data_IF_859324543995
#
_entry.id   IF_859324543995
#
_cell.length_a   1.000
_cell.length_b   1.000
_cell.length_c   1.000
_cell.angle_alpha   90.00
_cell.angle_beta   90.00
_cell.angle_gamma   90.00
#
_symmetry.space_group_name_H-M   'P 1'
#
loop_
_entity.id
_entity.type
_entity.pdbx_description
1 polymer ?
#
# COMPACT_ATOMS: atom_id res chain seq x y z
N UNK A 1 9.17 -9.05 -18.98
CA UNK A 1 9.38 -8.30 -19.82
C UNK A 1 10.21 -8.78 -20.89
N UNK A 2 9.52 -8.70 -22.35
CA UNK A 2 10.24 -9.52 -23.18
C UNK A 2 10.44 -8.36 -24.08
N UNK A 3 10.89 -7.24 -24.24
CA UNK A 3 11.34 -6.17 -25.23
C UNK A 3 12.37 -6.15 -25.11
N UNK A 4 12.95 -5.76 -26.35
CA UNK A 4 14.19 -5.72 -26.78
C UNK A 4 15.30 -4.74 -26.51
N UNK A 5 15.97 -5.12 -25.69
CA UNK A 5 16.71 -4.17 -24.58
C UNK A 5 16.21 -3.89 -23.34
N UNK A 6 15.35 -4.41 -23.24
CA UNK A 6 14.67 -4.43 -21.81
C UNK A 6 15.44 -4.60 -20.74
N UNK A 7 15.64 -3.44 -19.52
CA UNK A 7 16.00 -2.90 -18.35
C UNK A 7 15.71 -4.10 -17.27
N UNK A 8 15.53 -5.42 -17.31
CA UNK A 8 14.53 -5.77 -15.99
C UNK A 8 15.07 -4.99 -14.48
N UNK A 9 14.15 -4.57 -13.80
CA UNK A 9 14.48 -4.00 -12.34
C UNK A 9 14.23 -1.91 -12.57
N UNK A 10 14.12 -1.68 -13.73
CA UNK A 10 13.57 -0.52 -13.70
C UNK A 10 12.68 -0.23 -12.81
N UNK A 11 11.73 0.38 -12.10
CA UNK A 11 10.53 1.36 -11.70
C UNK A 11 9.69 1.23 -13.37
N UNK A 12 8.53 0.79 -13.38
CA UNK A 12 7.66 1.66 -14.06
C UNK A 12 6.82 2.92 -13.60
N UNK A 13 7.57 3.34 -13.16
CA UNK A 13 7.63 5.19 -12.97
C UNK A 13 7.36 5.71 -11.29
N UNK A 14 7.48 6.44 -11.38
CA UNK A 14 6.49 7.49 -10.27
C UNK A 14 6.03 9.09 -10.72
N UNK A 15 5.43 9.38 -9.76
CA UNK A 15 5.32 10.63 -10.56
C UNK A 15 6.53 11.77 -10.93
N UNK A 16 7.50 11.41 -10.95
CA UNK A 16 8.63 12.26 -11.69
C UNK A 16 9.60 11.48 -12.09
N UNK A 17 9.11 9.82 -12.06
CA UNK A 17 10.84 9.31 -12.51
C UNK A 17 9.73 8.33 -13.30
N UNK A 18 10.89 7.31 -14.73
CA UNK A 18 10.54 6.30 -15.59
C UNK A 18 8.62 6.16 -16.09
N UNK A 19 7.72 7.28 -16.36
CA UNK A 19 6.44 6.89 -16.42
C UNK A 19 6.56 6.28 -17.59
N UNK A 20 7.23 7.10 -18.78
CA UNK A 20 6.86 6.06 -19.95
C UNK A 20 7.45 4.92 -20.16
N UNK A 21 8.02 4.26 -18.77
CA UNK A 21 9.10 2.92 -19.20
C UNK A 21 7.95 2.22 -18.98
N UNK A 22 8.02 1.12 -19.97
CA UNK A 22 6.77 -0.31 -19.72
C UNK A 22 7.24 -0.74 -18.56
N UNK A 23 5.75 -1.63 -18.13
CA UNK A 23 5.91 -2.39 -16.92
C UNK A 23 4.08 -2.44 -16.73
N UNK A 24 3.23 -1.41 -15.97
CA UNK A 24 2.12 -1.92 -15.85
C UNK A 24 1.42 -1.47 -16.89
N UNK A 25 1.81 -1.68 -18.20
CA UNK A 25 0.60 -1.91 -19.19
C UNK A 25 -0.30 -3.60 -19.24
N UNK A 26 -1.13 -3.17 -20.00
CA UNK A 26 -2.52 -4.00 -20.05
C UNK A 26 -2.50 -5.72 -20.02
N UNK A 27 -3.60 -6.29 -19.64
CA UNK A 27 -3.51 -6.35 -18.48
C UNK A 27 -2.87 -6.40 -17.53
N UNK A 28 -3.01 -6.49 -16.18
CA UNK A 28 -2.60 -6.74 -15.09
C UNK A 28 -3.23 -7.58 -14.00
N UNK A 29 -4.67 -7.93 -14.62
CA UNK A 29 -5.93 -8.89 -13.53
C UNK A 29 -4.84 -10.26 -13.81
N UNK A 30 -4.93 -11.41 -12.94
CA UNK A 30 -4.24 -12.59 -13.33
C UNK A 30 -5.69 -13.55 -13.94
N UNK A 31 -6.87 -13.06 -14.43
CA UNK A 31 -8.26 -13.62 -15.37
C UNK A 31 -7.35 -12.90 -16.34
N UNK A 32 -8.34 -13.34 -17.76
CA UNK A 32 -7.99 -12.61 -18.85
C UNK A 32 -8.91 -11.42 -18.63
N UNK A 33 -8.89 -10.51 -18.81
CA UNK A 33 -9.92 -9.38 -18.97
C UNK A 33 -9.87 -8.18 -20.24
N UNK A 34 -10.77 -7.91 -21.05
CA UNK A 34 -10.55 -7.02 -21.83
C UNK A 34 -10.26 -5.88 -21.88
N UNK A 35 -9.12 -5.48 -22.07
CA UNK A 35 -8.49 -3.17 -22.14
C UNK A 35 -9.12 -2.98 -23.52
N UNK A 36 -10.29 -2.12 -23.63
CA UNK A 36 -10.65 -1.43 -24.49
C UNK A 36 -9.85 0.26 -25.15
N UNK A 37 -8.63 0.42 -24.09
CA UNK A 37 -7.47 0.90 -23.72
C UNK A 37 -6.94 0.87 -24.91
N UNK A 38 -6.16 -0.35 -24.76
CA UNK A 38 -4.82 -0.70 -25.34
C UNK A 38 -5.52 -2.24 -26.62
N UNK A 39 -6.86 -2.22 -26.48
CA UNK A 39 -7.38 -3.25 -27.30
C UNK A 39 -7.32 -5.05 -26.93
N UNK A 40 -6.42 -4.95 -26.08
CA UNK A 40 -5.91 -6.38 -25.99
C UNK A 40 -7.10 -6.92 -24.77
N UNK A 41 -6.98 -8.74 -25.09
CA UNK A 41 -7.22 -9.41 -23.73
C UNK A 41 -6.95 -10.09 -23.82
N UNK A 42 -5.95 -10.50 -22.18
CA UNK A 42 -5.22 -11.50 -21.24
C UNK A 42 -5.23 -11.23 -19.97
N UNK A 43 -4.50 -12.32 -19.60
CA UNK A 43 -4.57 -12.26 -17.98
C UNK A 43 -3.16 -12.93 -17.84
N UNK A 44 -2.66 -12.40 -16.69
CA UNK A 44 -1.33 -13.11 -15.91
C UNK A 44 -0.91 -14.36 -16.01
N UNK A 45 -2.30 -15.49 -15.89
CA UNK A 45 -2.11 -16.55 -16.01
C UNK A 45 -2.47 -17.53 -17.21
N UNK A 46 -2.86 -16.85 -18.01
CA UNK A 46 -3.23 -17.31 -19.35
C UNK A 46 -2.71 -18.54 -19.96
N UNK A 47 -1.08 -18.41 -19.71
CA UNK A 47 -0.13 -19.33 -19.88
C UNK A 47 -0.49 -20.89 -19.37
N UNK A 48 0.01 -20.39 -18.01
CA UNK A 48 0.21 -21.51 -17.53
C UNK A 48 -1.31 -21.77 -17.05
N UNK A 49 -2.36 -21.32 -17.62
CA UNK A 49 -3.69 -22.07 -17.20
C UNK A 49 -3.99 -23.05 -18.79
N UNK A 50 -3.60 -23.01 -19.90
CA UNK A 50 -3.31 -23.66 -21.20
C UNK A 50 -2.71 -25.06 -20.80
N UNK A 51 -1.68 -24.50 -20.06
CA UNK A 51 -0.50 -25.67 -19.71
C UNK A 51 -0.72 -26.56 -18.30
N UNK A 52 -2.01 -26.02 -17.51
CA UNK A 52 -1.97 -26.37 -16.04
C UNK A 52 -0.67 -26.42 -15.05
N UNK A 53 -0.55 -25.68 -15.24
CA UNK A 53 0.98 -25.47 -14.48
C UNK A 53 1.18 -24.35 -13.78
N UNK A 54 -0.39 -23.63 -13.36
CA UNK A 54 -0.61 -22.35 -12.87
C UNK A 54 0.58 -22.36 -11.20
N UNK A 55 0.90 -21.55 -10.60
CA UNK A 55 1.21 -21.66 -9.49
C UNK A 55 0.40 -21.21 -8.34
N UNK A 56 0.57 -21.59 -6.88
CA UNK A 56 -0.30 -20.59 -6.04
C UNK A 56 0.17 -19.42 -5.57
N UNK A 57 -0.20 -18.74 -6.07
CA UNK A 57 0.41 -16.99 -5.77
C UNK A 57 -0.32 -16.13 -4.12
N UNK A 58 0.81 -16.08 -3.97
CA UNK A 58 0.64 -14.70 -2.49
C UNK A 58 1.22 -13.47 -3.05
N UNK A 59 0.08 -12.59 -3.67
CA UNK A 59 0.68 -11.20 -4.42
C UNK A 59 0.11 -10.94 -3.06
N UNK A 60 1.68 -9.25 -2.40
CA UNK A 60 1.84 -8.69 -1.19
C UNK A 60 2.19 -7.43 -1.99
N UNK A 61 1.41 -6.26 -1.81
CA UNK A 61 1.26 -4.86 -2.15
C UNK A 61 1.27 -3.95 -1.02
N UNK A 62 2.28 -2.81 -0.52
CA UNK A 62 2.03 -1.60 -0.32
C UNK A 62 1.12 -0.83 -0.17
N UNK A 63 0.50 -0.10 0.30
CA UNK A 63 -0.78 1.31 -0.01
C UNK A 63 0.13 2.06 -1.31
N UNK A 64 1.03 2.37 -0.76
CA UNK A 64 1.98 3.40 -1.80
C UNK A 64 1.57 3.19 -3.30
N UNK A 65 1.87 1.33 -3.74
CA UNK A 65 1.43 1.15 -5.08
C UNK A 65 0.22 1.74 -5.95
N UNK A 66 -0.88 1.60 -4.96
CA UNK A 66 -2.35 2.43 -5.01
C UNK A 66 -2.17 4.06 -5.52
N UNK A 67 -0.88 4.67 -5.12
CA UNK A 67 -0.41 5.98 -5.20
C UNK A 67 0.44 6.23 -6.10
N UNK A 68 1.67 5.21 -6.51
CA UNK A 68 2.70 5.57 -7.32
C UNK A 68 2.95 4.26 -8.56
N UNK A 69 2.26 3.26 -8.11
CA UNK A 69 2.67 1.91 -9.27
C UNK A 69 1.52 1.03 -9.34
N UNK A 70 0.39 1.94 -9.59
CA UNK A 70 -1.28 1.24 -10.17
C UNK A 70 -1.59 0.33 -10.12
N UNK A 71 -1.23 -0.08 -8.59
CA UNK A 71 -1.69 -0.88 -7.72
C UNK A 71 -3.19 -1.25 -7.58
N UNK A 72 -4.21 -0.05 -8.28
CA UNK A 72 -5.29 -0.48 -8.64
C UNK A 72 -5.69 -1.33 -9.69
N UNK A 73 -4.59 -1.67 -10.83
CA UNK A 73 -4.58 -2.17 -11.92
C UNK A 73 -4.52 -3.68 -11.59
N UNK A 74 -4.19 -4.30 -10.92
CA UNK A 74 -4.23 -5.54 -9.61
C UNK A 74 -5.34 -6.04 -9.40
N UNK A 75 -6.41 -5.35 -9.35
CA UNK A 75 -7.13 -5.28 -8.34
C UNK A 75 -8.64 -5.06 -8.89
N UNK A 76 -8.83 -4.48 -9.85
CA UNK A 76 -10.12 -3.80 -10.54
C UNK A 76 -9.91 -4.01 -12.18
N UNK A 77 -11.03 -3.44 -12.74
CA UNK A 77 -11.14 -3.51 -14.41
C UNK A 77 -10.26 -2.46 -14.66
N UNK A 78 -10.12 -2.76 -16.38
CA UNK A 78 -9.44 -1.29 -16.70
C UNK A 78 -9.98 0.12 -16.80
N UNK A 79 -11.18 0.22 -16.55
CA UNK A 79 -12.15 1.50 -15.89
C UNK A 79 -12.30 1.68 -14.67
N UNK A 80 -11.67 0.97 -13.85
CA UNK A 80 -11.93 1.27 -12.02
C UNK A 80 -13.33 1.00 -11.48
N UNK A 81 -14.06 0.23 -12.39
CA UNK A 81 -15.40 0.46 -12.17
C UNK A 81 -16.01 -0.78 -11.41
N UNK A 82 -15.25 -2.21 -11.40
CA UNK A 82 -15.65 -3.29 -10.82
C UNK A 82 -14.39 -3.94 -10.57
N UNK A 83 -14.53 -4.73 -9.30
CA UNK A 83 -13.51 -5.58 -8.93
C UNK A 83 -13.15 -6.74 -9.71
N UNK A 84 -11.83 -7.11 -10.23
CA UNK A 84 -11.39 -7.77 -10.62
C UNK A 84 -11.49 -9.32 -10.21
N UNK A 85 -11.97 -10.33 -10.83
CA UNK A 85 -12.38 -11.13 -10.34
C UNK A 85 -10.55 -11.98 -10.04
N UNK A 86 -10.82 -12.71 -9.09
CA UNK A 86 -9.93 -13.50 -8.45
C UNK A 86 -9.37 -15.12 -8.99
N UNK A 87 -8.38 -15.73 -9.58
CA UNK A 87 -8.63 -17.09 -9.42
C UNK A 87 -8.31 -17.77 -7.92
N UNK A 88 -9.33 -18.94 -7.66
CA UNK A 88 -8.64 -19.63 -6.43
C UNK A 88 -7.38 -20.00 -6.01
N UNK A 89 -6.15 -20.03 -6.77
CA UNK A 89 -4.34 -20.13 -6.72
C UNK A 89 -4.24 -18.89 -6.41
N UNK A 90 -4.93 -17.47 -6.10
CA UNK A 90 -4.15 -16.34 -6.20
C UNK A 90 -4.84 -15.67 -4.80
N UNK A 91 -3.93 -15.20 -3.66
CA UNK A 91 -4.47 -14.38 -2.28
C UNK A 91 -3.79 -13.11 -3.04
N UNK A 92 -4.57 -12.01 -2.37
CA UNK A 92 -3.61 -11.19 -2.53
C UNK A 92 -4.08 -9.67 -1.22
N UNK A 93 -2.92 -9.36 -0.88
CA UNK A 93 -2.67 -8.75 0.54
C UNK A 93 -2.14 -7.45 0.03
N UNK A 94 -2.89 -6.19 0.41
CA UNK A 94 -2.44 -5.12 0.54
C UNK A 94 -2.17 -4.54 2.16
N UNK A 95 -0.82 -4.12 2.43
CA UNK A 95 -0.64 -3.93 3.66
C UNK A 95 -0.57 -2.49 3.46
N UNK A 96 -1.94 -2.13 4.69
CA UNK A 96 -2.94 -1.16 4.75
C UNK A 96 -1.74 0.25 5.29
N UNK A 97 -1.89 1.64 4.46
CA UNK A 97 -1.03 2.23 5.31
C UNK A 97 0.31 2.31 5.33
N UNK A 98 1.06 1.42 4.71
CA UNK A 98 2.19 1.69 3.88
C UNK A 98 3.06 2.23 3.18
N UNK A 99 4.09 2.72 3.07
CA UNK A 99 5.53 2.88 2.66
C UNK A 99 6.27 1.61 1.78
N UNK A 100 6.35 2.37 0.81
CA UNK A 100 7.31 0.92 0.20
C UNK A 100 8.43 0.47 1.32
N UNK A 101 8.89 -0.69 1.07
CA UNK A 101 9.49 -1.32 1.81
C UNK A 101 9.27 -1.51 3.01
N UNK A 102 8.13 -0.54 3.66
CA UNK A 102 7.74 -0.67 5.01
C UNK A 102 8.71 0.49 6.07
N UNK A 103 8.64 -0.77 6.96
CA UNK A 103 9.75 0.14 8.27
C UNK A 103 9.96 -0.84 9.31
N UNK A 104 10.88 -1.28 9.45
CA UNK A 104 11.79 -1.96 10.84
C UNK A 104 10.90 -1.77 12.12
N UNK A 105 10.41 -3.06 12.40
CA UNK A 105 9.75 -2.94 13.72
C UNK A 105 10.34 -3.02 14.96
N UNK A 106 11.80 -3.02 15.13
CA UNK A 106 12.65 -2.98 15.99
C UNK A 106 13.59 -1.46 15.99
N UNK A 107 13.35 -0.41 14.77
CA UNK A 107 13.74 0.32 14.81
C UNK A 107 13.07 1.31 15.72
N UNK A 108 13.53 2.81 16.51
CA UNK A 108 13.11 3.87 16.78
C UNK A 108 12.05 4.51 16.05
N UNK A 109 11.12 5.36 16.30
CA UNK A 109 10.52 6.42 15.57
C UNK A 109 10.99 7.25 14.65
N UNK A 110 10.43 7.59 13.29
CA UNK A 110 11.66 8.89 12.99
C UNK A 110 11.62 10.16 13.44
N UNK A 111 12.67 10.95 13.23
CA UNK A 111 12.58 12.35 14.03
C UNK A 111 12.92 13.28 12.98
N UNK A 112 13.22 12.66 11.76
CA UNK A 112 13.36 13.86 10.82
C UNK A 112 12.86 13.29 9.82
N UNK A 113 12.90 14.44 8.86
CA UNK A 113 11.45 14.52 7.61
C UNK A 113 12.27 14.11 6.43
N UNK A 114 13.54 14.81 6.37
CA UNK A 114 14.83 14.46 5.11
C UNK A 114 13.97 15.48 4.18
N UNK A 115 13.46 15.31 2.88
CA UNK A 115 13.25 16.09 1.46
C UNK A 115 11.60 15.54 1.97
N UNK A 116 11.07 15.21 2.75
CA UNK A 116 9.66 14.88 2.78
C UNK A 116 8.61 15.92 3.96
N UNK A 117 7.60 16.19 3.93
CA UNK A 117 6.88 17.68 4.46
C UNK A 117 6.69 16.66 6.32
N UNK A 118 6.03 15.41 6.31
CA UNK A 118 6.41 14.37 7.13
C UNK A 118 6.87 13.88 7.67
N UNK A 119 7.02 13.04 8.84
CA UNK A 119 8.11 12.48 9.01
C UNK A 119 7.82 10.79 7.95
N UNK A 120 8.83 10.09 7.58
CA UNK A 120 8.71 8.74 7.14
C UNK A 120 7.92 8.04 8.09
N UNK A 121 7.11 7.00 7.03
CA UNK A 121 5.99 6.39 7.99
C UNK A 121 6.84 4.92 8.64
N UNK A 122 6.53 5.01 9.42
CA UNK A 122 6.95 3.55 10.41
C UNK A 122 5.98 2.53 10.79
N UNK A 123 4.97 2.54 9.92
CA UNK A 123 3.84 1.21 9.75
C UNK A 123 5.41 0.31 9.22
N UNK A 124 4.69 -0.91 10.10
CA UNK A 124 5.83 -2.22 9.51
C UNK A 124 4.83 -3.15 9.15
N UNK A 125 4.66 -4.03 8.37
CA UNK A 125 4.28 -5.18 8.25
C UNK A 125 4.96 -6.09 7.71
N UNK A 126 6.43 -6.42 8.21
CA UNK A 126 7.54 -7.35 8.67
C UNK A 126 6.81 -8.68 8.84
N UNK A 127 6.54 -8.53 9.88
CA UNK A 127 5.53 -9.94 11.30
C UNK A 127 4.25 -10.33 9.73
N UNK A 128 3.36 -9.73 9.17
CA UNK A 128 2.77 -10.15 8.15
C UNK A 128 2.89 -10.85 6.82
N UNK A 129 3.99 -10.28 6.27
CA UNK A 129 4.72 -11.04 5.07
C UNK A 129 5.72 -12.07 5.71
N UNK A 130 5.63 -12.40 6.81
CA UNK A 130 6.33 -13.23 7.45
C UNK A 130 5.31 -14.70 7.42
N UNK A 131 4.29 -14.24 8.32
CA UNK A 131 3.33 -15.47 8.28
C UNK A 131 2.76 -15.87 6.80
N UNK A 132 2.37 -15.13 5.96
CA UNK A 132 1.89 -14.95 4.45
C UNK A 132 2.98 -15.62 3.57
N UNK A 133 4.69 -16.10 4.21
CA UNK A 133 5.31 -16.73 3.45
C UNK A 133 5.24 -18.15 4.20
N UNK A 134 4.88 -18.16 5.47
CA UNK A 134 4.68 -19.80 5.47
C UNK A 134 3.62 -20.30 5.53
N UNK A 135 2.19 -19.08 5.14
CA UNK A 135 1.13 -19.91 4.56
C UNK A 135 1.08 -20.30 3.45
N UNK A 136 2.33 -19.64 2.83
CA UNK A 136 2.40 -20.01 0.84
C UNK A 136 2.96 -21.41 0.98
N UNK A 137 3.78 -21.35 2.26
CA UNK A 137 4.83 -23.10 1.96
C UNK A 137 3.80 -23.88 2.36
N UNK A 138 2.77 -23.86 3.40
CA UNK A 138 1.49 -24.42 3.81
C UNK A 138 0.81 -24.89 2.67
N UNK A 139 0.53 -23.83 1.93
CA UNK A 139 -0.56 -24.06 0.72
C UNK A 139 -0.10 -24.75 -0.43
N UNK A 140 1.70 -24.74 -0.87
CA UNK A 140 2.26 -25.93 -1.82
C UNK A 140 2.38 -26.92 -0.97
N UNK A 141 2.52 -27.37 -0.12
CA UNK A 141 3.10 -28.45 0.34
C UNK A 141 2.01 -29.42 0.99
N UNK A 142 0.97 -28.83 1.87
CA UNK A 142 -0.13 -29.87 2.14
C UNK A 142 -1.28 -29.58 1.60
N UNK A 143 -1.58 -27.98 0.90
CA UNK A 143 -2.40 -27.75 0.45
C UNK A 143 -3.54 -26.82 1.07
N UNK A 144 -3.11 -26.61 2.78
CA UNK A 144 -3.95 -25.44 3.20
C UNK A 144 -3.97 -24.41 3.00
N UNK A 145 -5.09 -23.94 2.42
CA UNK A 145 -5.10 -22.41 1.92
C UNK A 145 -4.29 -21.36 2.50
N UNK A 146 -3.71 -19.93 2.69
CA UNK A 146 -3.75 -18.82 3.59
C UNK A 146 -5.14 -18.79 3.48
N UNK A 147 -5.25 -17.23 4.84
CA UNK A 147 -6.08 -16.22 4.88
C UNK A 147 -6.64 -16.11 3.53
N UNK A 148 -8.42 -15.58 3.91
CA UNK A 148 -8.60 -14.89 2.77
C UNK A 148 -8.23 -13.53 2.38
N UNK A 149 -7.95 -13.47 1.18
CA UNK A 149 -7.34 -11.88 0.46
C UNK A 149 -7.79 -10.60 1.14
N UNK A 150 -7.19 -9.80 1.16
CA UNK A 150 -7.57 -8.64 2.46
C UNK A 150 -6.64 -7.37 1.23
N UNK A 151 -7.40 -6.63 0.76
CA UNK A 151 -6.97 -5.26 -0.27
C UNK A 151 -8.18 -4.44 -0.37
N UNK A 152 -8.33 -3.48 -0.78
CA UNK A 152 -9.20 -2.22 -0.91
C UNK A 152 -10.26 -2.67 -1.85
N UNK A 153 -11.37 -2.73 -2.22
CA UNK A 153 -12.22 -3.05 -3.10
C UNK A 153 -13.68 -1.96 -2.84
N UNK A 154 -13.85 -1.58 -4.95
CA UNK A 154 -14.84 -0.76 -4.89
C UNK A 154 -16.42 -1.54 -4.57
N UNK A 155 -16.55 -2.60 -4.16
CA UNK A 155 -18.12 -3.09 -4.06
C UNK A 155 -18.71 -2.87 -2.72
N UNK A 156 -17.60 -2.39 -1.55
CA UNK A 156 -17.62 -2.24 -0.49
C UNK A 156 -17.11 -0.29 -0.16
N UNK A 157 -16.60 0.25 -0.94
CA UNK A 157 -16.48 1.32 -0.74
C UNK A 157 -14.66 1.79 0.03
N UNK A 158 -14.11 1.05 -0.07
CA UNK A 158 -12.64 0.73 0.40
C UNK A 158 -11.83 1.03 -0.58
N UNK A 159 -11.87 1.51 -1.96
CA UNK A 159 -11.31 1.90 -2.98
C UNK A 159 -12.27 2.68 -3.42
N UNK A 160 -11.62 4.11 -3.91
CA UNK A 160 -12.65 4.93 -4.48
C UNK A 160 -11.65 5.91 -5.27
N UNK A 161 -12.18 6.88 -5.68
CA UNK A 161 -11.13 7.26 -6.96
C UNK A 161 -10.93 8.94 -5.70
N UNK A 162 -9.86 9.21 -6.47
CA UNK A 162 -8.79 10.27 -5.40
C UNK A 162 -9.51 11.15 -4.81
N UNK A 163 -10.67 11.78 -5.61
CA UNK A 163 -11.55 12.68 -5.05
C UNK A 163 -12.42 12.59 -4.30
N UNK A 164 -12.35 11.22 -4.06
CA UNK A 164 -13.69 10.95 -2.76
C UNK A 164 -12.62 10.29 -2.02
N UNK A 165 -11.63 10.37 -1.61
CA UNK A 165 -10.85 9.82 -0.31
C UNK A 165 -11.16 11.19 0.60
N UNK A 166 -11.42 10.61 1.70
CA UNK A 166 -12.03 11.53 2.58
C UNK A 166 -10.84 11.56 3.82
N UNK A 167 -9.61 12.14 3.15
CA UNK A 167 -8.53 12.46 4.53
C UNK A 167 -8.56 13.40 5.33
N UNK A 168 -8.42 13.27 6.65
CA UNK A 168 -9.32 14.30 7.53
C UNK A 168 -8.22 15.62 7.71
N UNK A 169 -8.60 16.50 7.79
CA UNK A 169 -7.74 18.03 7.57
C UNK A 169 -7.06 17.92 9.22
N UNK A 170 -5.82 17.35 8.84
CA UNK A 170 -5.01 17.13 9.80
C UNK A 170 -3.96 18.55 10.26
N UNK A 171 -3.97 19.53 11.11
CA UNK A 171 -3.15 20.62 11.18
C UNK A 171 -1.90 20.86 10.66
N UNK A 172 -1.16 21.22 10.11
CA UNK A 172 0.08 21.38 9.04
C UNK A 172 0.03 20.36 8.37
N UNK A 173 -0.67 19.80 7.66
CA UNK A 173 -0.42 18.75 6.67
C UNK A 173 -1.47 18.96 5.59
N UNK A 174 -0.11 19.16 4.17
CA UNK A 174 -1.11 19.28 2.84
C UNK A 174 -2.06 18.51 2.27
N UNK A 175 -2.08 17.05 2.44
CA UNK A 175 -3.12 16.34 2.27
C UNK A 175 -2.74 15.59 0.83
N UNK A 176 -3.34 14.69 0.52
CA UNK A 176 -2.89 13.57 -0.76
C UNK A 176 -3.28 14.44 -1.75
N UNK A 177 -3.88 15.23 -2.04
CA UNK A 177 -4.17 16.45 -3.09
C UNK A 177 -3.34 16.60 -4.06
N UNK A 178 -2.79 15.92 -5.46
CA UNK A 178 -1.92 16.29 -6.83
C UNK A 178 -0.67 15.40 -5.76
N UNK A 179 -0.63 14.13 -5.35
CA UNK A 179 0.04 13.40 -4.66
C UNK A 179 -0.13 12.41 -5.28
N UNK A 180 -0.12 12.23 -6.71
CA UNK A 180 -0.06 10.67 -7.39
C UNK A 180 0.24 10.70 -8.49
N UNK A 181 0.43 9.48 -9.08
CA UNK A 181 1.45 8.89 -10.04
C UNK A 181 0.19 8.46 -11.32
N UNK A 182 -0.02 9.63 -12.68
CA UNK A 182 -1.02 9.31 -13.28
C UNK A 182 -0.43 8.24 -14.62
N UNK A 183 -1.66 7.26 -15.12
CA UNK A 183 -0.88 6.23 -15.36
C UNK A 183 -1.37 6.01 -17.34
N UNK A 184 -1.09 5.92 -18.11
CA UNK A 184 -1.17 6.06 -19.39
C UNK A 184 -1.24 5.02 -20.16
N UNK A 185 -1.98 4.68 -20.95
CA UNK A 185 -1.92 3.40 -21.81
C UNK A 185 -1.01 4.02 -23.25
N UNK A 186 0.07 3.37 -23.70
CA UNK A 186 1.04 3.99 -24.62
C UNK A 186 1.04 3.34 -26.04
N UNK A 187 1.10 3.91 -26.87
CA UNK A 187 1.48 3.40 -28.14
C UNK A 187 2.95 3.40 -28.75
N UNK A 188 3.47 2.56 -28.45
CA UNK A 188 4.82 2.18 -28.69
C UNK A 188 5.63 1.53 -29.94
N UNK A 189 4.92 1.31 -30.71
CA UNK A 189 4.40 0.74 -32.05
C UNK A 189 4.27 -0.61 -32.20
N UNK A 190 3.53 -0.74 -33.79
CA UNK A 190 3.13 -2.02 -34.32
C UNK A 190 3.58 -3.50 -34.01
N UNK A 191 5.36 -3.46 -33.80
CA UNK A 191 6.44 -3.92 -33.16
C UNK A 191 6.44 -4.77 -31.61
N UNK A 192 5.50 -4.11 -30.79
CA UNK A 192 4.99 -3.88 -29.43
C UNK A 192 4.20 -4.63 -29.16
N UNK A 193 4.15 -5.69 -28.55
CA UNK A 193 3.21 -6.68 -27.96
C UNK A 193 2.60 -6.27 -26.62
N UNK A 194 1.61 -5.38 -26.15
CA UNK A 194 1.21 -4.65 -24.81
C UNK A 194 0.51 -5.89 -23.90
N UNK A 195 0.08 -7.08 -24.30
CA UNK A 195 -0.73 -8.02 -24.03
C UNK A 195 0.56 -9.05 -23.49
N UNK A 196 1.76 -8.99 -23.72
CA UNK A 196 2.79 -9.56 -23.38
C UNK A 196 4.10 -9.20 -23.08
N UNK A 197 4.23 -7.62 -22.99
CA UNK A 197 4.94 -6.87 -22.32
C UNK A 197 6.34 -7.07 -23.30
N UNK A 198 5.90 -7.46 -25.01
CA UNK A 198 7.40 -7.88 -25.06
C UNK A 198 7.60 -7.58 -27.23
N UNK A 199 8.44 -7.94 -27.60
CA UNK A 199 8.59 -7.40 -28.69
C UNK A 199 10.00 -5.78 -28.92
N UNK A 200 8.89 -5.17 -29.71
CA UNK A 200 10.47 -3.78 -30.23
C UNK A 200 9.32 -2.85 -29.68
N UNK A 201 9.51 -2.04 -29.12
CA UNK A 201 9.19 -0.09 -28.73
C UNK A 201 9.94 0.25 -30.04
N UNK A 202 9.10 0.40 -31.33
CA UNK A 202 9.52 1.44 -32.07
C UNK A 202 9.31 2.96 -32.22
N UNK A 203 8.67 3.24 -31.30
CA UNK A 203 8.11 4.61 -30.93
C UNK A 203 8.60 5.12 -29.69
N UNK A 204 9.46 6.10 -29.73
CA UNK A 204 10.38 6.79 -28.80
C UNK A 204 10.51 8.23 -29.33
N UNK A 205 9.83 9.19 -28.03
CA UNK A 205 9.25 8.64 -26.76
C UNK A 205 7.54 8.41 -27.60
N UNK A 206 6.96 7.07 -26.26
CA UNK A 206 5.70 6.84 -26.78
C UNK A 206 4.47 7.77 -26.83
N UNK A 207 3.56 7.60 -27.63
CA UNK A 207 2.16 8.04 -27.91
C UNK A 207 1.58 8.04 -26.46
N UNK A 208 1.10 9.03 -25.79
CA UNK A 208 0.25 8.76 -25.00
C UNK A 208 -1.26 8.35 -25.73
N UNK A 209 -2.23 7.34 -25.30
CA UNK A 209 -2.98 7.54 -25.89
C UNK A 209 -4.48 7.57 -24.76
N UNK A 210 -4.45 7.38 -23.35
CA UNK A 210 -5.74 7.33 -22.88
C UNK A 210 -4.96 7.55 -21.19
N UNK A 211 -5.61 8.26 -20.37
CA UNK A 211 -4.76 7.74 -18.80
C UNK A 211 -5.87 6.75 -18.18
N UNK A 212 -5.50 5.92 -17.47
CA UNK A 212 -6.10 4.97 -16.72
C UNK A 212 -6.72 5.84 -15.53
N UNK A 213 -7.94 5.67 -15.23
CA UNK A 213 -8.42 6.09 -13.41
C UNK A 213 -7.57 5.85 -12.48
N UNK A 214 -7.17 6.90 -11.47
CA UNK A 214 -6.86 6.35 -10.44
C UNK A 214 -7.76 6.36 -9.28
N UNK A 215 -7.15 5.26 -8.62
CA UNK A 215 -7.95 5.18 -7.16
C UNK A 215 -7.03 4.90 -5.98
N UNK A 216 -7.60 4.90 -5.16
CA UNK A 216 -6.83 4.69 -3.83
C UNK A 216 -7.91 4.56 -2.55
N UNK A 217 -7.28 3.87 -1.37
CA UNK A 217 -7.63 3.61 -0.39
C UNK A 217 -8.48 4.05 -0.01
N UNK A 218 -9.46 4.11 0.59
CA UNK A 218 -10.64 4.88 1.68
C UNK A 218 -10.01 5.05 3.10
N UNK A 219 -10.28 6.25 4.03
CA UNK A 219 -9.25 5.62 5.25
C UNK A 219 -10.65 6.20 6.25
N UNK A 220 -10.17 5.67 7.75
CA UNK A 220 -11.05 6.20 8.79
C UNK A 220 -10.88 7.81 9.50
N UNK A 221 -11.55 7.89 10.24
CA UNK A 221 -11.48 9.70 11.12
C UNK A 221 -10.07 9.76 11.41
N UNK A 222 -9.30 9.00 11.40
CA UNK A 222 -7.64 9.23 11.76
C UNK A 222 -6.76 9.22 10.33
N UNK A 223 -7.74 9.10 9.24
CA UNK A 223 -6.75 8.78 7.94
C UNK A 223 -5.94 7.87 7.68
N UNK A 224 -6.26 6.21 8.59
CA UNK A 224 -5.36 5.11 7.77
C UNK A 224 -6.45 4.26 7.46
N UNK A 225 -5.57 3.21 6.51
CA UNK A 225 -6.85 2.73 5.25
C UNK A 225 -7.67 1.75 6.18
N UNK A 226 -8.99 1.96 5.94
CA UNK A 226 -9.99 1.13 6.72
C UNK A 226 -10.21 -0.23 6.34
N UNK A 227 -9.33 -1.23 4.89
CA UNK A 227 -9.23 -2.23 4.17
C UNK A 227 -8.08 -2.28 3.80
N UNK A 228 -8.17 -4.28 3.95
CA UNK A 228 -6.47 -4.47 3.71
C UNK A 228 -5.86 -5.37 4.94
N UNK A 229 -4.49 -5.18 4.98
CA UNK A 229 -3.94 -6.34 6.15
C UNK A 229 -3.63 -5.02 6.69
N UNK A 230 -4.29 -4.87 7.98
CA UNK A 230 -3.82 -3.79 8.45
C UNK A 230 -2.64 -4.44 9.66
N UNK A 231 -1.60 -3.83 10.37
CA UNK A 231 -0.88 -4.34 11.22
C UNK A 231 -1.01 -3.94 12.20
N UNK A 232 -0.24 -4.87 13.78
CA UNK A 232 -0.66 -4.25 14.83
C UNK A 232 -0.49 -3.07 14.81
N UNK A 233 0.48 -2.50 14.51
CA UNK A 233 0.59 -0.93 14.63
C UNK A 233 -0.99 0.29 14.38
N UNK A 234 -0.87 -0.32 12.42
CA UNK A 234 -2.21 0.21 12.44
C UNK A 234 -3.22 -0.08 13.21
N UNK A 235 -3.72 -0.87 14.04
CA UNK A 235 -4.57 -1.63 14.56
C UNK A 235 -4.42 -0.53 16.05
N UNK A 236 -3.37 -0.11 16.53
CA UNK A 236 -3.53 0.21 17.77
C UNK A 236 -2.30 1.80 17.18
N UNK A 237 -3.03 2.74 16.94
CA UNK A 237 -2.25 3.67 15.74
C UNK A 237 -1.63 4.79 16.90
N UNK A 238 -0.41 4.70 16.61
CA UNK A 238 0.13 6.28 17.35
C UNK A 238 0.25 7.35 16.60
N UNK A 239 -0.37 7.27 15.60
CA UNK A 239 -0.84 8.65 14.19
C UNK A 239 -1.31 8.24 13.37
N UNK A 240 -1.40 8.79 12.45
CA UNK A 240 -1.64 8.65 11.29
C UNK A 240 -0.65 8.56 10.33
N UNK A 241 -1.41 7.19 9.48
CA UNK A 241 -0.14 6.70 8.89
C UNK A 241 -0.82 6.72 7.29
N UNK A 242 0.51 7.19 6.06
CA UNK A 242 -0.10 6.67 4.61
C UNK A 242 1.02 6.01 3.51
N UNK A 243 0.52 5.75 2.77
CA UNK A 243 1.29 4.96 1.93
C UNK A 243 2.24 6.35 1.32
N UNK A 244 1.76 7.28 1.08
CA UNK A 244 2.46 8.43 0.32
C UNK A 244 2.75 9.93 1.00
N UNK A 245 3.43 10.54 0.96
CA UNK A 245 4.06 11.24 1.41
C UNK A 245 4.41 12.87 0.47
N UNK A 246 3.96 13.97 1.15
CA UNK A 246 4.69 15.38 0.34
C UNK A 246 5.77 16.04 0.29
N UNK A 247 6.66 16.38 -0.46
CA UNK A 247 7.70 17.13 -0.62
C UNK A 247 7.59 18.69 0.22
N UNK A 248 8.51 18.58 0.96
CA UNK A 248 8.91 20.00 1.92
C UNK A 248 9.38 21.30 0.86
N UNK A 249 9.09 22.65 1.44
CA UNK A 249 9.61 23.38 1.14
C UNK A 249 10.94 23.20 0.70
N UNK A 250 11.21 23.71 -0.29
CA UNK A 250 12.59 23.96 -0.58
C UNK A 250 13.14 22.28 -2.05
N UNK A 251 12.11 21.57 -1.65
CA UNK A 251 12.03 19.90 -2.31
C UNK A 251 11.12 19.83 -3.51
N UNK A 252 10.76 20.59 -4.39
CA UNK A 252 9.60 20.40 -4.84
C UNK A 252 8.60 20.28 -4.43
N UNK A 253 8.13 21.42 -3.63
CA UNK A 253 6.85 21.61 -2.88
C UNK A 253 5.56 20.88 -3.34
N UNK A 254 4.62 20.32 -2.53
CA UNK A 254 3.56 19.74 -2.93
C UNK A 254 3.39 18.43 -3.94
N UNK A 255 4.84 18.68 -4.45
CA UNK A 255 4.81 17.09 -4.86
C UNK A 255 4.67 15.93 -4.43
N UNK A 256 4.63 14.55 -4.49
CA UNK A 256 4.90 13.31 -4.16
C UNK A 256 6.48 12.80 -3.63
N UNK A 257 6.66 12.88 -2.28
CA UNK A 257 7.95 12.31 -1.82
C UNK A 257 8.28 10.81 -2.02
N UNK A 258 8.37 10.58 -3.46
CA UNK A 258 8.14 9.23 -4.23
C UNK A 258 7.62 8.08 -3.39
N UNK A 259 8.49 7.13 -3.02
CA UNK A 259 7.94 6.04 -2.55
C UNK A 259 7.76 6.41 -1.07
N UNK A 260 8.55 7.13 -0.49
CA UNK A 260 8.24 7.80 0.84
C UNK A 260 6.97 7.93 1.42
N UNK A 261 5.94 7.11 2.46
CA UNK A 261 5.01 7.50 3.09
C UNK A 261 5.05 7.93 4.19
N UNK A 262 3.99 8.72 5.07
CA UNK A 262 3.84 9.45 6.29
C UNK A 262 3.55 8.84 7.28
N UNK A 263 4.06 9.44 8.41
CA UNK A 263 3.66 9.34 9.68
C UNK A 263 3.34 10.27 10.54
N UNK A 264 2.04 10.64 10.72
CA UNK A 264 1.48 11.89 11.41
C UNK A 264 1.75 11.33 12.79
N UNK A 265 2.14 12.41 14.08
CA UNK A 265 2.04 12.09 15.12
C UNK A 265 0.46 12.42 15.93
N UNK A 266 -0.18 11.63 15.98
CA UNK A 266 -1.17 12.02 17.38
C UNK A 266 -0.87 12.90 18.10
N UNK A 267 -1.95 14.02 18.74
CA UNK A 267 -1.20 14.75 19.89
C UNK A 267 -1.43 13.70 21.07
N UNK A 268 -0.24 13.99 21.92
CA UNK A 268 -0.11 13.20 23.19
C UNK A 268 -1.35 13.68 24.38
N UNK A 269 -1.70 14.77 24.95
CA UNK A 269 -2.32 15.11 25.64
C UNK A 269 -3.58 16.14 24.79
N UNK A 270 -5.38 15.99 25.65
CA UNK A 270 -6.28 16.29 24.99
C UNK A 270 -6.11 17.92 25.04
N UNK A 271 -5.73 18.43 25.62
CA UNK A 271 -5.01 20.19 25.71
C UNK A 271 -4.35 20.24 24.25
N UNK A 272 -3.02 19.44 24.01
CA UNK A 272 -2.37 19.90 22.92
C UNK A 272 -2.80 19.85 21.54
N UNK A 273 -4.18 18.27 21.53
CA UNK A 273 -5.24 18.27 20.91
C UNK A 273 -6.31 19.43 20.49
N UNK A 274 -6.48 20.01 21.71
CA UNK A 274 -7.37 21.02 21.32
C UNK A 274 -6.51 22.32 20.76
N UNK A 275 -5.33 22.44 21.34
CA UNK A 275 -4.34 23.63 20.87
C UNK A 275 -4.30 23.43 19.68
N UNK A 276 -3.85 22.65 18.90
CA UNK A 276 -3.58 22.35 17.48
C UNK A 276 -4.73 22.20 16.80
N UNK A 277 -6.27 22.23 17.31
CA UNK A 277 -7.66 22.23 16.20
C UNK A 277 -7.19 20.64 15.75
N UNK A 278 -6.67 19.78 16.38
CA UNK A 278 -6.46 18.28 15.74
C UNK A 278 -7.55 17.31 15.64
N UNK A 279 -8.39 16.88 14.53
CA UNK A 279 -9.59 16.24 15.22
C UNK A 279 -9.44 14.95 15.68
N UNK A 280 -8.39 14.10 15.44
CA UNK A 280 -8.19 12.82 15.90
C UNK A 280 -7.76 12.92 17.50
N UNK A 281 -8.16 11.96 17.82
CA UNK A 281 -8.47 11.46 19.47
C UNK A 281 -6.30 11.34 19.58
N UNK A 282 -6.20 12.29 21.13
CA UNK A 282 -4.58 12.46 21.63
C UNK A 282 -4.52 10.98 22.27
N UNK A 283 -3.32 10.52 22.46
CA UNK A 283 -2.68 9.11 23.03
C UNK A 283 -3.32 9.16 24.46
N UNK A 284 -3.72 10.33 25.34
CA UNK A 284 -4.35 10.14 26.69
C UNK A 284 -5.41 9.93 26.02
N UNK A 285 -6.35 10.22 24.99
CA UNK A 285 -7.68 10.46 25.45
C UNK A 285 -8.10 8.46 24.61
N UNK A 286 -6.73 8.19 24.05
CA UNK A 286 -6.53 6.96 23.19
C UNK A 286 -6.80 5.30 24.25
N UNK A 287 -5.40 5.53 25.34
CA UNK A 287 -4.68 4.89 25.79
C UNK A 287 -4.71 5.05 26.92
N UNK A 288 -4.56 6.20 27.48
CA UNK A 288 -4.20 6.82 28.83
C UNK A 288 -3.24 6.79 29.58
N UNK A 289 -2.18 5.77 29.39
CA UNK A 289 -1.36 5.07 30.02
C UNK A 289 -0.11 4.32 28.74
N UNK A 290 0.84 3.86 29.23
CA UNK A 290 2.02 2.86 28.76
C UNK A 290 1.28 1.52 28.06
N UNK A 291 0.82 1.29 30.08
CA UNK A 291 -0.15 0.01 30.05
C UNK A 291 -1.59 0.11 28.92
N UNK A 292 -1.68 0.79 28.70
CA UNK A 292 -3.72 1.21 27.95
C UNK A 292 -3.06 0.37 26.34
N UNK A 293 -1.90 1.09 26.21
CA UNK A 293 -1.44 1.10 24.65
C UNK A 293 -1.03 -0.45 24.38
N UNK A 294 0.05 -0.97 25.48
CA UNK A 294 0.53 -2.04 25.60
C UNK A 294 -1.10 -3.43 25.32
N UNK A 295 -1.11 -2.64 26.28
CA UNK A 295 -2.70 -3.79 26.04
C UNK A 295 -3.72 -4.12 25.15
N UNK A 296 -3.32 -2.78 24.00
CA UNK A 296 -4.23 -2.49 22.46
C UNK A 296 -3.08 -3.39 21.83
N UNK A 297 -2.09 -3.05 22.00
CA UNK A 297 -0.72 -3.59 20.52
C UNK A 297 -1.18 -5.56 21.23
N UNK A 298 -1.32 -6.14 21.93
CA UNK A 298 -1.62 -7.18 22.73
C UNK A 298 -2.63 -7.49 21.90
N UNK A 299 -3.91 -6.87 22.01
CA UNK A 299 -4.85 -7.32 21.31
C UNK A 299 -5.00 -7.64 19.76
N UNK A 300 -4.49 -6.85 19.05
CA UNK A 300 -4.16 -6.46 17.70
C UNK A 300 -3.50 -7.77 17.34
N UNK A 301 -2.32 -7.86 18.24
CA UNK A 301 -1.41 -8.93 18.28
C UNK A 301 -1.99 -10.59 18.00
N UNK A 302 -2.56 -10.53 19.14
CA UNK A 302 -3.52 -11.68 19.60
C UNK A 302 -4.47 -12.49 18.58
N UNK A 303 -4.84 -11.17 17.95
CA UNK A 303 -5.78 -11.11 16.59
C UNK A 303 -5.33 -11.55 15.28
N UNK A 304 -4.20 -10.71 15.24
CA UNK A 304 -3.42 -11.52 14.08
C UNK A 304 -3.12 -12.72 13.68
N UNK A 305 -2.26 -13.34 15.02
CA UNK A 305 -2.01 -14.59 15.61
C UNK A 305 -3.33 -15.44 15.19
N UNK A 306 -4.55 -15.24 15.76
CA UNK A 306 -5.68 -16.23 15.44
C UNK A 306 -6.09 -16.43 14.10
N UNK A 307 -5.84 -15.18 13.32
CA UNK A 307 -5.99 -15.38 11.66
C UNK A 307 -5.11 -15.82 10.83
N UNK A 308 -4.03 -16.38 11.48
CA UNK A 308 -2.68 -16.72 11.04
C UNK A 308 -2.14 -15.21 10.25
N UNK A 309 -2.38 -14.14 10.26
CA UNK A 309 -1.56 -13.27 9.59
C UNK A 309 0.02 -12.03 10.41
N UNK A 310 -0.26 -13.32 11.03
CA UNK A 310 1.41 -13.13 12.07
C UNK A 310 1.64 -14.38 12.55
N UNK A 311 3.40 -14.88 12.51
CA UNK A 311 3.51 -15.81 13.49
C UNK A 311 3.37 -15.87 14.91
N UNK A 312 2.77 -16.79 15.76
CA UNK A 312 2.40 -16.81 17.09
C UNK A 312 4.13 -17.07 17.75
N UNK A 313 5.30 -16.90 17.31
CA UNK A 313 6.73 -16.52 17.51
C UNK A 313 6.89 -15.44 17.37
N UNK A 314 6.50 -14.57 16.75
CA UNK A 314 6.75 -13.27 16.09
C UNK A 314 5.73 -12.21 17.17
N UNK A 315 5.09 -12.57 18.15
CA UNK A 315 4.07 -11.96 19.06
C UNK A 315 4.62 -11.78 19.97
N UNK A 316 5.61 -11.98 20.70
CA UNK A 316 6.61 -11.75 21.78
C UNK A 316 7.03 -10.02 21.83
N UNK A 317 8.00 -10.14 20.60
CA UNK A 317 8.65 -9.63 20.07
C UNK A 317 7.92 -7.90 19.74
N UNK A 318 6.68 -8.11 18.84
CA UNK A 318 5.89 -7.06 18.23
C UNK A 318 5.03 -6.46 19.95
N UNK A 319 4.88 -7.09 20.93
CA UNK A 319 4.30 -6.56 22.00
C UNK A 319 5.36 -6.39 22.67
N UNK A 320 6.76 -6.49 23.01
CA UNK A 320 7.76 -5.95 23.90
C UNK A 320 8.08 -4.62 23.65
N UNK A 321 8.45 -4.58 21.77
CA UNK A 321 9.02 -3.15 21.27
C UNK A 321 7.45 -2.07 21.57
N UNK A 322 6.43 -2.32 21.95
CA UNK A 322 5.05 -1.21 22.27
C UNK A 322 5.48 -0.16 23.05
N UNK A 323 5.98 -0.82 23.98
CA UNK A 323 6.71 0.27 25.58
C UNK A 323 7.68 1.16 25.21
N UNK A 324 8.77 0.85 24.07
CA UNK A 324 9.49 2.00 24.07
C UNK A 324 8.87 2.58 22.52
N UNK A 325 7.70 2.23 21.80
CA UNK A 325 7.21 3.03 21.00
C UNK A 325 6.21 3.71 21.79
N UNK A 326 5.97 3.54 22.85
CA UNK A 326 4.95 4.61 22.94
C UNK A 326 5.46 5.64 24.11
N UNK A 327 6.49 5.14 24.45
CA UNK A 327 7.12 6.17 25.43
C UNK A 327 8.14 7.11 24.53
N UNK A 328 8.42 6.85 23.52
CA UNK A 328 8.65 7.53 22.47
C UNK A 328 8.01 8.51 21.99
N UNK A 329 6.87 8.43 21.53
CA UNK A 329 5.58 8.90 20.90
C UNK A 329 5.29 9.71 22.25
N UNK A 330 4.78 9.49 23.18
CA UNK A 330 4.52 10.43 24.25
C UNK A 330 5.26 11.04 25.10
N UNK A 331 6.57 10.88 24.34
CA UNK A 331 7.63 11.97 25.10
C UNK A 331 7.80 11.46 27.10
N UNK A 332 7.42 10.33 27.16
CA UNK A 332 6.87 10.44 28.91
C UNK A 332 6.40 11.05 29.31
N UNK A 333 5.00 11.63 28.70
CA UNK A 333 4.04 12.27 29.07
C UNK A 333 3.28 11.50 30.24
N UNK A 334 3.14 10.13 29.35
CA UNK A 334 2.12 9.26 30.08
C UNK A 334 2.20 8.69 30.80
N UNK A 335 1.51 8.01 31.88
CA UNK A 335 2.23 6.99 33.02
C UNK A 335 2.30 5.72 31.87
#
# INVERSE_FOLDING_TARGET
MNVRFSQPGRLAGTQHTEKQYPGPDSPLTYEPEFDPFTGGSSGILDRCTKTRTCPKIVHTMSDIEYWEASGRGDTTDPFGLRDAKLPSNVRIYQFSSNQHGGFSPVAALPKLTGICEQLPNANTYTYNLRALLVALEEWVADGTPPPDSRYSRLDHGSLVRLEKVKFPKIPGVTGPAGVFNTRFAYYRGLQYDTGDLSGIIAVEPPIPLVEYPSLAPQVDADGNDIDGLRSHILQAPLGTYTGWNVRAAGFSQGDACDLTGAYIPFAVTTAQRIASSDPRPSLQERYGSTAGYVAAVTAAVNSLVGQRLMLASDAAGAIANAKAWFLQASGGMLP
#
